data_IF_166365598264
#
_entry.id   IF_166365598264
#
_cell.length_a   1.000
_cell.length_b   1.000
_cell.length_c   1.000
_cell.angle_alpha   90.00
_cell.angle_beta   90.00
_cell.angle_gamma   90.00
#
_symmetry.space_group_name_H-M   'P 1'
#
loop_
_entity.id
_entity.type
_entity.pdbx_description
1 polymer ?
#
# COMPACT_ATOMS: atom_id res chain seq x y z
N UNK A 1 27.50 7.51 -19.27
CA UNK A 1 28.09 9.13 -19.18
C UNK A 1 27.75 9.99 -17.95
N UNK A 2 28.09 9.43 -16.16
CA UNK A 2 27.34 9.95 -15.36
C UNK A 2 28.45 11.28 -15.01
N UNK A 3 28.37 12.17 -15.16
CA UNK A 3 29.27 13.64 -14.46
C UNK A 3 28.51 13.66 -13.41
N UNK A 4 28.17 12.92 -12.02
CA UNK A 4 28.16 13.04 -11.45
C UNK A 4 29.17 13.65 -10.27
N UNK A 5 29.27 14.88 -9.44
CA UNK A 5 30.44 15.05 -8.62
C UNK A 5 30.93 14.13 -7.94
N UNK A 6 31.80 13.03 -7.71
CA UNK A 6 32.69 11.96 -7.56
C UNK A 6 33.45 12.06 -5.63
N UNK A 7 33.13 13.84 -5.49
CA UNK A 7 33.77 13.84 -4.16
C UNK A 7 33.35 13.18 -2.75
N UNK A 8 34.07 12.30 -2.36
CA UNK A 8 34.38 11.41 -0.96
C UNK A 8 33.38 12.53 -0.43
N UNK A 9 32.09 12.49 0.18
CA UNK A 9 31.33 12.88 1.20
C UNK A 9 31.27 12.68 2.66
N UNK A 10 32.69 12.82 2.70
CA UNK A 10 32.93 11.76 4.00
C UNK A 10 32.40 10.38 4.56
N UNK A 11 32.21 10.04 5.66
CA UNK A 11 32.20 8.72 6.51
C UNK A 11 30.92 8.54 6.42
N UNK A 12 29.59 7.55 6.81
CA UNK A 12 28.70 7.50 7.54
C UNK A 12 28.65 6.04 7.95
N UNK A 13 28.50 5.87 9.28
CA UNK A 13 27.66 4.30 9.59
C UNK A 13 27.17 3.44 8.67
N UNK A 14 26.99 2.39 8.24
CA UNK A 14 25.98 1.51 7.53
C UNK A 14 25.08 1.09 8.42
N UNK A 15 24.52 1.35 9.06
CA UNK A 15 23.34 0.93 10.00
C UNK A 15 22.24 0.36 9.38
N UNK A 16 21.48 1.27 7.90
CA UNK A 16 20.28 1.35 7.44
C UNK A 16 19.40 1.73 7.62
N UNK A 17 18.09 1.34 7.16
CA UNK A 17 16.93 1.94 7.71
C UNK A 17 16.14 0.98 8.65
N UNK A 18 15.26 1.38 9.25
CA UNK A 18 14.06 1.01 9.88
C UNK A 18 12.61 1.61 9.31
N UNK A 19 11.98 0.34 8.79
CA UNK A 19 10.53 0.14 8.38
C UNK A 19 9.34 0.31 9.64
N UNK A 20 8.68 0.75 9.80
CA UNK A 20 7.34 0.66 10.98
C UNK A 20 6.31 1.62 10.58
N UNK A 21 5.35 0.96 11.28
CA UNK A 21 4.15 1.28 11.03
C UNK A 21 3.58 2.65 11.92
N UNK A 22 3.02 3.52 11.80
CA UNK A 22 2.56 5.08 12.26
C UNK A 22 1.20 5.02 12.30
N UNK A 23 0.56 5.84 13.43
CA UNK A 23 -0.29 6.94 13.20
C UNK A 23 -0.16 8.30 13.90
N UNK A 24 -0.80 8.75 13.31
CA UNK A 24 -0.66 10.32 13.68
C UNK A 24 -2.23 10.45 15.10
N UNK A 25 -2.17 11.37 16.16
CA UNK A 25 -3.11 11.80 16.76
C UNK A 25 -4.03 12.28 16.24
N UNK A 26 -5.39 11.68 16.82
CA UNK A 26 -6.48 13.01 16.43
C UNK A 26 -6.89 12.62 14.95
N UNK A 27 -6.95 11.75 14.35
CA UNK A 27 -7.34 11.17 13.14
C UNK A 27 -7.94 10.11 13.18
N UNK A 28 -8.84 10.13 12.42
CA UNK A 28 -9.80 9.07 12.31
C UNK A 28 -9.92 8.07 10.33
N UNK A 29 -9.70 6.89 10.76
CA UNK A 29 -9.76 5.81 9.48
C UNK A 29 -10.82 6.35 8.93
N UNK A 30 -11.34 5.48 7.69
CA UNK A 30 -12.31 5.07 6.92
C UNK A 30 -14.11 4.59 7.43
N UNK A 31 -13.59 3.71 8.55
CA UNK A 31 -14.33 2.83 9.80
C UNK A 31 -14.75 4.04 10.75
N UNK A 32 -14.40 5.24 11.32
CA UNK A 32 -14.18 5.87 12.36
C UNK A 32 -13.61 5.30 13.68
N UNK A 33 -12.25 4.72 13.12
CA UNK A 33 -11.61 4.39 14.82
C UNK A 33 -10.85 5.57 14.57
N UNK A 34 -9.87 5.65 15.45
CA UNK A 34 -9.41 6.71 16.21
C UNK A 34 -8.04 6.85 16.00
N UNK A 35 -7.41 5.91 14.47
CA UNK A 35 -6.31 5.58 14.32
C UNK A 35 -6.42 5.65 13.02
N UNK A 36 -5.29 5.89 12.22
CA UNK A 36 -5.05 5.71 10.72
C UNK A 36 -3.60 5.49 10.31
N UNK A 37 -3.09 4.26 10.24
CA UNK A 37 -1.52 3.90 10.59
C UNK A 37 -1.15 3.95 8.93
N UNK A 38 -0.04 4.19 8.75
CA UNK A 38 0.36 4.37 7.63
C UNK A 38 2.16 3.70 8.01
N UNK A 39 3.05 3.36 6.46
CA UNK A 39 4.50 2.97 6.85
C UNK A 39 5.18 4.32 6.36
N UNK A 40 6.12 3.93 7.44
CA UNK A 40 7.55 4.80 7.40
C UNK A 40 9.04 4.67 7.52
N UNK A 41 9.85 5.24 6.58
CA UNK A 41 11.30 4.69 6.69
C UNK A 41 12.07 5.73 7.57
N UNK A 42 12.28 5.12 8.34
CA UNK A 42 13.74 5.79 9.41
C UNK A 42 15.02 5.30 9.01
N UNK A 43 15.49 7.00 8.70
CA UNK A 43 16.86 6.95 8.41
C UNK A 43 17.66 6.67 9.97
N UNK A 44 18.61 6.16 10.19
CA UNK A 44 19.31 6.11 12.00
C UNK A 44 20.34 6.73 12.08
N UNK A 45 20.96 7.27 11.07
CA UNK A 45 21.98 7.76 10.89
C UNK A 45 21.41 9.90 10.65
N UNK A 46 20.20 10.18 11.34
CA UNK A 46 20.16 11.82 11.34
C UNK A 46 19.90 12.07 9.92
N UNK A 47 19.48 11.21 8.72
CA UNK A 47 19.37 11.42 7.58
C UNK A 47 20.87 11.22 6.74
N UNK A 48 21.50 10.71 7.13
CA UNK A 48 23.24 10.54 6.19
C UNK A 48 22.99 8.87 5.61
N UNK A 49 22.42 8.09 6.30
CA UNK A 49 22.48 7.29 5.29
C UNK A 49 21.62 7.42 4.01
N UNK A 50 20.36 8.29 4.22
CA UNK A 50 19.83 8.93 3.03
C UNK A 50 21.08 10.09 1.88
N UNK A 51 22.02 10.49 2.62
CA UNK A 51 22.54 11.22 1.94
C UNK A 51 23.66 10.58 0.92
N UNK A 52 24.01 9.41 2.01
CA UNK A 52 25.27 8.30 1.32
C UNK A 52 24.55 7.97 -0.52
N UNK A 53 23.26 7.71 -0.40
CA UNK A 53 22.56 7.11 -1.36
C UNK A 53 22.10 7.91 -2.47
N UNK A 54 21.51 9.11 -2.17
CA UNK A 54 21.01 10.52 -3.12
C UNK A 54 22.05 11.28 -2.94
N UNK A 55 22.76 11.87 -2.19
CA UNK A 55 23.49 13.17 -2.09
C UNK A 55 22.82 14.50 -1.75
N UNK A 56 22.01 13.99 -1.01
CA UNK A 56 21.47 14.76 0.42
C UNK A 56 20.42 13.77 1.46
N UNK A 57 20.41 14.76 2.42
CA UNK A 57 19.39 14.25 3.78
C UNK A 57 18.06 13.63 3.87
N UNK A 58 17.58 12.61 4.24
CA UNK A 58 16.52 12.59 4.15
C UNK A 58 15.52 13.82 4.65
N UNK A 59 14.59 14.31 3.77
CA UNK A 59 13.58 15.25 4.03
C UNK A 59 12.15 14.40 4.35
N UNK A 60 12.20 14.85 5.89
CA UNK A 60 10.61 14.33 6.70
C UNK A 60 10.54 14.90 7.98
N UNK A 61 10.54 14.41 8.58
CA UNK A 61 10.46 14.91 10.34
C UNK A 61 11.63 14.52 10.84
N UNK A 62 11.89 15.62 11.39
CA UNK A 62 13.39 15.26 11.89
C UNK A 62 13.34 15.24 13.61
N UNK A 63 14.43 14.43 13.82
CA UNK A 63 14.24 13.71 15.30
C UNK A 63 15.76 14.03 15.86
N UNK A 64 16.26 15.33 16.23
CA UNK A 64 17.47 15.76 15.87
C UNK A 64 18.35 15.33 17.76
N UNK A 65 17.54 15.09 18.57
CA UNK A 65 18.03 14.64 20.11
C UNK A 65 18.14 12.84 19.80
N UNK A 66 17.35 12.67 19.48
CA UNK A 66 17.62 10.79 18.54
C UNK A 66 18.36 10.53 17.69
N UNK A 67 19.28 11.87 17.00
CA UNK A 67 19.82 11.37 15.71
C UNK A 67 19.00 10.23 14.93
N UNK A 68 17.93 10.98 14.52
CA UNK A 68 17.35 9.62 13.02
C UNK A 68 16.19 10.86 12.50
N UNK A 69 15.73 10.55 11.59
CA UNK A 69 15.04 11.10 10.36
C UNK A 69 14.01 10.18 10.23
N UNK A 70 12.54 10.64 10.18
CA UNK A 70 11.23 9.42 9.12
C UNK A 70 10.49 10.18 8.07
N UNK A 71 10.33 9.50 7.16
CA UNK A 71 9.76 10.13 6.12
C UNK A 71 8.60 9.13 5.99
N UNK A 72 7.59 9.53 5.27
CA UNK A 72 6.44 8.90 5.59
C UNK A 72 6.70 8.12 3.58
N UNK A 73 6.09 6.78 3.79
CA UNK A 73 6.17 6.04 2.98
C UNK A 73 4.78 5.82 1.86
N UNK A 74 3.93 5.51 2.65
CA UNK A 74 2.59 4.77 2.22
C UNK A 74 1.44 5.94 2.85
N UNK A 75 -0.05 6.33 1.82
CA UNK A 75 -0.42 7.84 2.04
C UNK A 75 -1.99 7.03 1.90
N UNK A 76 -1.94 5.87 2.70
CA UNK A 76 -3.62 5.34 2.64
C UNK A 76 -4.47 6.16 3.87
N UNK A 77 -5.79 6.39 3.46
CA UNK A 77 -6.80 6.98 4.26
C UNK A 77 -7.15 5.63 5.72
N UNK A 78 -7.13 4.56 5.25
CA UNK A 78 -6.95 3.76 6.09
C UNK A 78 -5.50 3.34 6.92
N UNK A 79 -5.70 1.98 7.57
CA UNK A 79 -4.43 1.66 8.34
C UNK A 79 -3.55 0.53 7.15
N UNK A 80 -2.50 0.85 7.07
CA UNK A 80 -1.27 -0.32 6.53
C UNK A 80 -0.49 -0.16 8.02
N UNK A 81 0.11 -1.85 7.83
CA UNK A 81 0.38 -2.26 9.10
C UNK A 81 1.22 -3.39 8.72
N UNK A 82 1.91 -4.48 10.05
CA UNK A 82 2.58 -5.40 9.58
C UNK A 82 3.94 -5.63 8.70
N UNK A 83 4.55 -4.46 8.35
CA UNK A 83 6.01 -4.77 7.66
C UNK A 83 6.90 -5.79 7.58
N UNK A 84 7.01 -5.91 6.58
CA UNK A 84 8.39 -7.55 6.61
C UNK A 84 8.97 -6.98 5.34
N UNK A 85 9.63 -8.17 4.95
CA UNK A 85 11.09 -8.41 4.26
C UNK A 85 10.68 -9.34 2.66
N UNK A 86 9.81 -9.09 1.71
CA UNK A 86 10.19 -9.86 0.73
C UNK A 86 11.59 -11.03 0.31
N UNK A 87 11.67 -11.55 -0.66
CA UNK A 87 13.03 -11.99 -1.26
C UNK A 87 13.53 -11.73 -2.24
N UNK A 88 12.53 -10.68 -2.76
CA UNK A 88 13.31 -9.44 -3.32
C UNK A 88 13.46 -8.02 -3.15
N UNK A 89 13.58 -7.87 -1.87
CA UNK A 89 13.71 -6.84 -1.28
C UNK A 89 12.89 -5.25 -1.48
N UNK A 90 11.99 -5.92 -1.09
CA UNK A 90 10.65 -4.82 -1.11
C UNK A 90 10.56 -5.28 0.59
N UNK A 91 9.20 -4.40 0.77
CA UNK A 91 8.20 -4.21 1.85
C UNK A 91 6.82 -5.15 1.67
N UNK A 92 6.55 -5.93 2.05
CA UNK A 92 5.49 -6.97 2.11
C UNK A 92 4.54 -6.46 3.21
N UNK A 93 3.65 -6.05 3.33
CA UNK A 93 2.49 -5.64 4.83
C UNK A 93 1.01 -5.78 4.17
N UNK A 94 0.08 -5.85 5.44
CA UNK A 94 -0.90 -5.69 5.43
C UNK A 94 -2.06 -4.34 5.18
N UNK A 95 -2.68 -3.89 4.60
CA UNK A 95 -3.37 -3.19 3.95
C UNK A 95 -4.84 -2.96 3.86
N UNK A 96 -5.87 -2.29 4.58
CA UNK A 96 -6.85 -1.89 4.89
C UNK A 96 -7.56 -1.32 3.74
N UNK A 97 -8.48 -2.09 2.74
CA UNK A 97 -8.98 -0.84 1.78
C UNK A 97 -10.25 -0.57 1.98
N UNK A 98 -10.72 0.68 2.72
CA UNK A 98 -12.06 0.65 2.99
C UNK A 98 -13.18 2.09 1.71
N UNK A 99 -12.64 2.42 1.04
CA UNK A 99 -12.62 3.56 0.05
C UNK A 99 -13.96 3.23 -0.05
N UNK A 100 -14.74 3.87 0.61
CA UNK A 100 -16.30 4.18 0.18
C UNK A 100 -17.22 3.10 -0.05
N UNK A 101 -18.21 2.55 -0.48
CA UNK A 101 -18.60 1.76 -0.71
C UNK A 101 -18.05 -0.22 -1.07
N UNK A 102 -16.70 0.06 -1.31
CA UNK A 102 -16.15 -1.45 -2.07
C UNK A 102 -16.66 -1.95 -1.30
N UNK A 103 -16.56 -3.56 -1.81
CA UNK A 103 -16.74 -4.88 -1.20
C UNK A 103 -18.06 -4.72 -0.42
N UNK A 104 -18.67 -4.58 -0.87
CA UNK A 104 -20.38 -4.40 -0.45
C UNK A 104 -20.66 -3.48 1.21
N UNK A 105 -19.39 -2.39 0.89
CA UNK A 105 -19.37 -1.38 2.29
C UNK A 105 -18.33 -1.79 2.76
N UNK A 106 -17.93 -3.15 2.97
CA UNK A 106 -17.41 -4.04 4.52
C UNK A 106 -15.98 -3.19 4.22
N UNK A 107 -15.40 -3.39 2.98
CA UNK A 107 -13.82 -3.52 2.74
C UNK A 107 -13.17 -4.72 2.78
N UNK A 108 -12.11 -4.50 2.44
CA UNK A 108 -10.81 -6.35 2.44
C UNK A 108 -9.53 -5.66 3.24
N UNK A 109 -9.09 -6.42 4.08
CA UNK A 109 -7.90 -6.22 4.19
C UNK A 109 -6.86 -7.26 3.08
N UNK A 110 -6.41 -6.44 2.39
CA UNK A 110 -5.35 -7.45 1.49
C UNK A 110 -3.73 -7.57 1.82
N UNK A 111 -3.34 -8.34 1.33
CA UNK A 111 -1.81 -8.49 1.34
C UNK A 111 -0.77 -8.09 0.20
N UNK A 112 -0.10 -6.73 0.53
CA UNK A 112 0.53 -5.94 -0.58
C UNK A 112 1.85 -5.65 -0.28
N UNK A 113 2.52 -5.41 -1.33
CA UNK A 113 4.07 -4.87 -1.20
C UNK A 113 4.17 -3.64 -2.17
N UNK A 114 5.33 -3.04 -1.49
CA UNK A 114 5.71 -1.68 -2.15
C UNK A 114 7.45 -1.40 -1.46
N UNK A 115 8.03 -0.88 -2.58
CA UNK A 115 9.48 -0.07 -2.26
C UNK A 115 9.87 0.32 -1.41
N UNK A 116 11.03 0.29 -0.24
CA UNK A 116 11.08 0.90 0.69
C UNK A 116 10.51 2.45 1.03
N UNK A 117 10.62 2.90 -0.21
CA UNK A 117 10.10 4.29 -0.73
C UNK A 117 8.94 4.85 -0.61
N UNK A 118 8.02 3.63 -1.15
CA UNK A 118 6.84 4.07 -2.00
C UNK A 118 6.62 4.00 -3.21
N UNK A 119 7.46 3.81 -3.50
CA UNK A 119 7.47 3.96 -5.22
C UNK A 119 6.42 3.06 -5.87
N UNK A 120 5.76 2.02 -5.69
CA UNK A 120 5.76 0.95 -6.52
C UNK A 120 4.48 -0.36 -5.49
N UNK A 121 3.45 0.81 -4.91
CA UNK A 121 2.49 -0.28 -4.29
C UNK A 121 2.01 -1.50 -4.96
N UNK A 122 1.60 -2.35 -5.00
CA UNK A 122 1.46 -3.40 -5.60
C UNK A 122 -0.17 -4.68 -4.56
N UNK A 123 -0.82 -4.81 -5.50
CA UNK A 123 -1.74 -6.16 -4.63
C UNK A 123 -1.41 -7.50 -4.51
N UNK A 124 -1.09 -8.00 -3.82
CA UNK A 124 -0.45 -9.73 -3.81
C UNK A 124 -2.10 -10.98 -3.42
N UNK A 125 -2.63 -10.36 -2.80
CA UNK A 125 -3.99 -11.59 -2.40
C UNK A 125 -4.94 -10.74 -0.94
N UNK A 126 -5.83 -11.06 -1.79
CA UNK A 126 -6.91 -10.85 -0.65
C UNK A 126 -7.73 -9.72 -1.11
N UNK A 127 -7.38 -9.14 -1.90
CA UNK A 127 -8.14 -7.73 -2.66
C UNK A 127 -9.40 -7.91 -3.85
N UNK A 128 -9.43 -8.91 -4.57
CA UNK A 128 -10.08 -8.78 -6.21
C UNK A 128 -11.18 -9.79 -5.53
N UNK A 129 -12.67 -9.58 -6.05
CA UNK A 129 -13.72 -10.09 -5.75
C UNK A 129 -13.51 -11.81 -5.44
N UNK A 130 -13.22 -12.23 -6.72
CA UNK A 130 -13.07 -13.99 -6.33
C UNK A 130 -11.81 -14.07 -5.45
N UNK A 131 -11.22 -13.51 -4.85
CA UNK A 131 -10.04 -14.15 -3.75
C UNK A 131 -10.88 -14.73 -2.38
N UNK A 132 -9.96 -15.65 -1.69
CA UNK A 132 -10.62 -16.45 -0.90
C UNK A 132 -10.11 -15.86 0.55
N UNK A 133 -11.25 -15.86 1.34
CA UNK A 133 -11.67 -14.97 2.66
C UNK A 133 -12.21 -13.83 2.40
N UNK A 134 -12.39 -13.61 1.78
CA UNK A 134 -13.59 -12.46 2.01
C UNK A 134 -12.82 -11.17 2.71
N UNK A 135 -14.24 -11.07 3.57
CA UNK A 135 -14.26 -9.70 4.85
C UNK A 135 -13.06 -10.19 5.94
N UNK A 136 -12.44 -11.29 5.86
CA UNK A 136 -11.43 -12.10 6.82
C UNK A 136 -10.24 -10.93 6.86
N UNK A 137 -9.85 -10.49 8.37
CA UNK A 137 -8.53 -9.95 8.83
C UNK A 137 -7.34 -11.12 8.38
N UNK A 138 -6.25 -9.72 7.59
CA UNK A 138 -4.86 -11.04 6.86
C UNK A 138 -3.90 -9.60 7.60
N UNK A 139 -3.39 -10.45 8.77
CA UNK A 139 -2.29 -9.72 9.44
C UNK A 139 -0.58 -10.79 9.12
N UNK A 140 0.37 -10.32 10.22
CA UNK A 140 1.24 -11.04 10.65
C UNK A 140 1.63 -11.34 9.65
N UNK A 141 1.82 -11.37 8.18
CA UNK A 141 2.40 -11.98 7.26
C UNK A 141 4.07 -12.45 6.79
N UNK A 142 4.30 -13.44 6.82
CA UNK A 142 5.79 -13.58 6.74
C UNK A 142 5.99 -14.76 5.03
N UNK A 143 7.39 -14.74 4.65
CA UNK A 143 7.36 -15.77 3.87
C UNK A 143 8.57 -16.86 4.15
N UNK A 144 8.29 -18.19 3.97
CA UNK A 144 8.85 -19.23 4.59
C UNK A 144 10.11 -19.10 3.46
N UNK A 145 11.66 -20.31 3.44
CA UNK A 145 12.66 -19.99 3.03
C UNK A 145 12.57 -20.59 2.17
N UNK A 146 12.49 -22.24 2.53
CA UNK A 146 12.47 -23.56 1.33
C UNK A 146 11.61 -23.79 0.60
N UNK A 147 10.22 -23.63 0.37
CA UNK A 147 8.89 -23.55 0.12
C UNK A 147 8.40 -22.22 -0.91
N UNK A 148 9.11 -21.15 -0.44
CA UNK A 148 8.51 -19.59 -0.84
C UNK A 148 7.01 -19.25 -0.14
N UNK A 149 6.17 -20.17 0.48
CA UNK A 149 5.01 -19.50 1.21
C UNK A 149 4.85 -18.12 1.95
N UNK A 150 3.91 -17.27 1.43
CA UNK A 150 3.27 -16.35 2.07
C UNK A 150 2.22 -17.11 3.26
N UNK A 151 3.12 -17.19 4.39
CA UNK A 151 2.06 -17.36 5.52
C UNK A 151 1.18 -16.00 6.48
N UNK A 152 0.37 -16.28 6.69
CA UNK A 152 -0.34 -15.40 7.34
C UNK A 152 -1.82 -15.94 8.36
N UNK A 153 -1.94 -14.50 9.21
CA UNK A 153 -3.27 -15.08 10.59
C UNK A 153 -4.31 -14.62 9.40
N UNK A 154 -5.10 -15.46 9.36
CA UNK A 154 -6.23 -15.06 8.64
C UNK A 154 -7.48 -15.12 9.65
N UNK A 155 -8.07 -14.33 9.78
CA UNK A 155 -8.61 -13.80 11.60
C UNK A 155 -9.88 -13.84 11.02
N UNK A 156 -11.17 -14.06 11.92
CA UNK A 156 -12.75 -14.12 11.42
C UNK A 156 -13.29 -12.74 11.10
N UNK A 157 -12.86 -11.81 11.82
CA UNK A 157 -12.73 -10.48 11.89
C UNK A 157 -11.66 -10.17 11.40
N UNK A 158 -12.20 -8.88 10.60
CA UNK A 158 -11.15 -7.78 10.17
C UNK A 158 -10.03 -7.28 10.69
N UNK A 159 -11.01 -6.64 12.15
CA UNK A 159 -9.95 -6.08 12.94
C UNK A 159 -9.53 -6.98 14.39
N UNK A 160 -9.29 -8.44 13.88
CA UNK A 160 -8.73 -9.06 14.83
C UNK A 160 -6.91 -9.46 14.44
N UNK A 161 -6.57 -9.62 15.57
CA UNK A 161 -4.79 -9.95 15.56
C UNK A 161 -4.42 -11.63 15.40
N UNK A 162 -5.46 -12.11 15.72
CA UNK A 162 -5.71 -13.53 15.95
C UNK A 162 -6.72 -14.65 15.38
N UNK A 163 -6.31 -15.38 15.09
CA UNK A 163 -6.84 -16.41 13.92
C UNK A 163 -6.68 -17.94 13.70
N UNK A 164 -6.87 -18.32 11.98
CA UNK A 164 -6.10 -19.44 11.72
C UNK A 164 -5.04 -18.97 11.02
N UNK A 165 -3.71 -19.92 10.76
CA UNK A 165 -2.90 -19.82 9.57
C UNK A 165 -4.12 -20.19 8.54
N UNK A 166 -3.60 -19.69 7.16
CA UNK A 166 -3.57 -19.68 6.26
C UNK A 166 -2.15 -19.53 4.42
N UNK A 167 -2.39 -19.61 4.00
CA UNK A 167 -0.56 -19.26 3.12
C UNK A 167 -1.44 -19.49 1.80
N UNK A 168 -0.69 -18.45 0.87
CA UNK A 168 -0.41 -18.37 -0.46
C UNK A 168 0.78 -18.90 -0.81
N UNK A 169 1.06 -18.98 -2.35
CA UNK A 169 2.29 -19.01 -2.77
C UNK A 169 3.22 -17.29 -2.98
N UNK A 170 4.32 -17.47 -2.38
CA UNK A 170 4.90 -15.94 -2.90
C UNK A 170 4.75 -15.52 -4.38
N UNK A 171 5.75 -17.28 -5.07
CA UNK A 171 5.82 -16.56 -6.73
C UNK A 171 4.32 -16.95 -7.33
N UNK A 172 4.00 -17.47 -6.96
CA UNK A 172 2.40 -17.37 -7.64
C UNK A 172 0.85 -17.33 -6.72
N UNK A 173 0.95 -16.21 -6.49
CA UNK A 173 -0.10 -15.97 -4.91
C UNK A 173 -1.65 -15.61 -5.65
N UNK A 174 -1.98 -16.80 -6.23
CA UNK A 174 -3.67 -16.65 -6.71
C UNK A 174 -4.26 -18.22 -6.07
N UNK A 175 -5.33 -18.13 -5.84
CA UNK A 175 -6.58 -19.16 -5.56
C UNK A 175 -6.01 -20.43 -5.42
N UNK A 176 -5.21 -21.03 -6.65
CA UNK A 176 -4.96 -22.44 -6.86
C UNK A 176 -3.85 -22.85 -5.88
N UNK A 177 -3.57 -21.59 -5.49
CA UNK A 177 -1.94 -21.92 -4.29
C UNK A 177 -2.66 -21.55 -3.06
N UNK A 178 -3.76 -21.58 -2.52
CA UNK A 178 -4.16 -20.96 -1.25
C UNK A 178 -4.21 -22.50 -0.52
N UNK A 179 -4.12 -22.31 0.88
CA UNK A 179 -3.68 -23.44 1.84
C UNK A 179 -4.63 -22.96 2.97
N UNK A 180 -5.62 -23.25 4.07
CA UNK A 180 -5.67 -23.25 5.36
C UNK A 180 -4.37 -24.41 5.79
N UNK A 181 -3.21 -23.73 6.63
CA UNK A 181 -2.62 -24.18 7.32
C UNK A 181 -2.70 -25.34 8.34
N UNK A 182 -3.83 -24.23 9.37
CA UNK A 182 -4.02 -25.39 10.16
C UNK A 182 -5.98 -25.73 10.01
N UNK A 183 -5.49 -27.17 10.62
CA UNK A 183 -6.73 -28.26 10.55
C UNK A 183 -7.49 -28.37 11.65
N UNK A 184 -7.13 -28.39 12.62
CA UNK A 184 -7.60 -28.09 14.27
C UNK A 184 -8.46 -26.66 14.05
N UNK A 185 -9.89 -27.09 14.52
CA UNK A 185 -10.82 -25.69 14.42
C UNK A 185 -11.19 -25.65 15.65
N UNK A 186 -10.29 -26.09 17.03
CA UNK A 186 -10.53 -25.74 18.08
C UNK A 186 -9.64 -24.65 19.22
N UNK A 187 -8.63 -24.27 18.05
CA UNK A 187 -7.88 -23.46 18.74
C UNK A 187 -7.43 -21.95 17.76
N UNK A 188 -6.63 -21.16 18.63
CA UNK A 188 -6.36 -19.79 17.94
C UNK A 188 -5.20 -19.72 17.75
N UNK A 189 -4.56 -19.36 16.37
CA UNK A 189 -3.56 -19.28 16.28
C UNK A 189 -3.11 -17.55 15.97
N UNK A 190 -1.77 -17.44 16.63
CA UNK A 190 -1.00 -15.66 15.80
C UNK A 190 0.96 -16.07 15.91
N UNK A 191 0.54 -14.63 15.53
CA UNK A 191 2.75 -14.63 15.07
C UNK A 191 3.29 -15.75 14.46
N UNK A 192 3.05 -16.30 13.31
CA UNK A 192 3.79 -16.83 13.01
C UNK A 192 5.11 -16.83 12.63
N UNK A 193 6.18 -17.31 12.91
CA UNK A 193 7.54 -17.01 12.68
C UNK A 193 8.30 -18.15 11.92
N UNK A 194 8.25 -18.18 10.36
CA UNK A 194 9.03 -19.09 9.26
C UNK A 194 10.33 -19.12 9.96
N UNK A 195 11.34 -20.23 9.82
CA UNK A 195 12.74 -20.22 9.96
C UNK A 195 13.34 -20.56 8.77
N UNK A 196 14.51 -20.27 8.54
CA UNK A 196 15.09 -20.95 7.29
C UNK A 196 15.94 -22.36 7.07
N UNK A 197 15.27 -23.15 8.32
CA UNK A 197 15.62 -24.58 8.58
C UNK A 197 14.50 -25.61 7.90
N UNK A 198 13.55 -24.32 7.55
CA UNK A 198 11.74 -25.11 7.07
C UNK A 198 11.31 -25.30 8.70
N UNK A 199 11.80 -24.93 9.68
CA UNK A 199 10.23 -24.74 10.69
C UNK A 199 9.65 -23.19 10.87
N UNK A 200 8.91 -23.49 11.87
CA UNK A 200 8.27 -22.31 12.35
C UNK A 200 7.63 -22.30 13.18
N UNK A 201 8.06 -21.30 14.58
CA UNK A 201 7.37 -21.05 15.62
C UNK A 201 5.79 -20.13 15.33
N UNK A 202 5.12 -21.02 15.97
CA UNK A 202 4.07 -20.31 16.27
C UNK A 202 3.27 -19.81 17.76
N UNK A 203 2.49 -18.76 17.92
CA UNK A 203 1.77 -18.60 19.50
C UNK A 203 0.38 -19.27 19.16
N UNK A 204 -0.27 -20.18 20.33
CA UNK A 204 -1.07 -20.86 19.88
C UNK A 204 -1.70 -20.67 21.67
N UNK A 205 -3.54 -21.11 21.29
CA UNK A 205 -4.04 -20.93 22.29
C UNK A 205 -5.18 -21.97 22.25
N UNK A 206 -5.30 -23.40 22.97
CA UNK A 206 -6.43 -24.32 22.59
C UNK A 206 -7.83 -24.05 23.43
N UNK A 207 -7.16 -23.16 24.53
CA UNK A 207 -8.52 -22.65 25.40
C UNK A 207 -8.43 -21.40 25.79
N UNK A 208 -8.02 -20.76 25.16
CA UNK A 208 -7.55 -19.39 25.74
C UNK A 208 -6.31 -18.73 25.98
N UNK A 209 -5.42 -19.31 26.43
CA UNK A 209 -4.20 -19.40 27.06
C UNK A 209 -3.33 -19.29 26.16
N UNK A 210 -2.40 -18.28 25.60
CA UNK A 210 -1.14 -18.24 24.47
C UNK A 210 -0.16 -18.65 24.96
N UNK A 211 0.74 -20.00 24.18
CA UNK A 211 1.75 -19.87 24.80
C UNK A 211 2.67 -20.15 23.23
N UNK A 212 4.44 -20.32 23.25
CA UNK A 212 5.18 -20.62 22.24
C UNK A 212 4.94 -21.67 22.11
N UNK A 213 4.99 -22.45 20.65
CA UNK A 213 4.75 -24.04 19.82
C UNK A 213 5.76 -23.85 18.77
N UNK A 214 6.43 -25.21 18.43
CA UNK A 214 6.93 -25.35 17.28
C UNK A 214 5.32 -25.75 16.52
N UNK A 215 5.25 -25.26 15.11
CA UNK A 215 4.28 -25.92 14.09
C UNK A 215 5.00 -27.24 13.62
N UNK A 216 3.30 -28.16 13.34
CA UNK A 216 4.00 -29.31 12.62
C UNK A 216 3.16 -29.17 11.62
N UNK A 217 3.98 -28.40 10.76
CA UNK A 217 3.31 -28.31 9.19
C UNK A 217 3.08 -29.58 8.58
N UNK A 218 3.47 -30.69 8.87
CA UNK A 218 2.73 -32.39 8.35
C UNK A 218 1.33 -32.09 8.73
N UNK A 219 1.06 -31.97 10.21
CA UNK A 219 -0.24 -32.52 10.74
C UNK A 219 -1.26 -31.21 10.54
N UNK A 220 -0.64 -30.09 10.58
CA UNK A 220 -1.13 -28.71 10.63
C UNK A 220 -1.92 -28.20 11.55
N UNK A 221 -1.33 -28.10 12.78
CA UNK A 221 -1.44 -28.18 14.05
C UNK A 221 -0.29 -26.89 14.95
N UNK A 222 -0.51 -26.90 15.80
CA UNK A 222 0.20 -26.69 17.03
C UNK A 222 1.38 -27.93 17.13
N UNK A 223 2.46 -28.41 17.37
CA UNK A 223 3.44 -28.90 17.85
C UNK A 223 3.64 -29.11 19.44
N UNK A 224 5.34 -29.41 19.64
CA UNK A 224 5.73 -29.78 20.52
C UNK A 224 5.84 -28.00 21.00
N UNK A 225 5.29 -27.80 22.29
CA UNK A 225 5.65 -26.83 23.68
C UNK A 225 6.84 -26.44 23.87
N UNK A 226 6.99 -24.78 23.28
CA UNK A 226 8.27 -24.41 24.05
C UNK A 226 8.12 -23.70 25.03
N UNK A 227 7.25 -22.69 25.28
CA UNK A 227 6.86 -22.07 26.52
C UNK A 227 5.97 -21.78 26.73
N UNK A 228 5.05 -21.43 27.80
CA UNK A 228 3.58 -21.23 28.04
C UNK A 228 3.15 -21.04 29.60
N UNK A 229 3.48 -19.60 29.91
CA UNK A 229 2.74 -19.17 31.42
C UNK A 229 1.70 -19.22 31.55
N UNK A 230 0.90 -19.77 32.43
CA UNK A 230 -0.67 -19.77 32.55
C UNK A 230 -1.32 -18.37 32.48
N UNK A 231 0.09 -17.33 33.78
CA UNK A 231 -0.59 -15.88 34.12
C UNK A 231 -0.23 -15.29 32.91
N UNK A 232 0.22 -15.26 31.50
CA UNK A 232 0.46 -14.34 30.23
C UNK A 232 0.20 -14.96 29.07
N UNK A 233 0.30 -14.11 28.33
CA UNK A 233 -0.02 -14.50 26.50
C UNK A 233 0.83 -14.36 26.14
N UNK A 234 1.52 -15.67 25.70
CA UNK A 234 2.97 -15.78 25.28
C UNK A 234 2.86 -15.52 23.60
N UNK A 235 3.37 -14.77 22.66
CA UNK A 235 3.44 -14.21 21.50
C UNK A 235 4.29 -13.62 20.52
N UNK A 236 4.16 -13.27 19.71
CA UNK A 236 5.66 -12.52 18.50
C UNK A 236 6.56 -13.54 18.85
N UNK A 237 6.81 -14.85 18.67
CA UNK A 237 8.26 -15.69 19.08
C UNK A 237 9.18 -14.82 18.01
N UNK A 238 9.84 -14.36 18.31
CA UNK A 238 11.75 -14.01 17.27
C UNK A 238 12.79 -14.68 17.67
N UNK A 239 12.83 -15.61 17.15
CA UNK A 239 14.50 -16.14 17.35
C UNK A 239 15.47 -15.62 17.08
N UNK A 240 16.67 -15.96 17.70
CA UNK A 240 17.84 -15.47 17.31
C UNK A 240 18.59 -16.17 16.68
N UNK A 241 19.22 -15.50 15.12
CA UNK A 241 19.47 -15.86 14.50
C UNK A 241 20.72 -15.09 13.33
N UNK A 242 21.25 -15.44 12.54
CA UNK A 242 21.86 -14.23 11.65
C UNK A 242 20.75 -14.38 10.60
N UNK A 243 20.20 -13.10 9.83
CA UNK A 243 19.36 -13.48 9.19
C UNK A 243 19.99 -12.36 7.87
N UNK A 244 20.26 -13.40 6.56
CA UNK A 244 20.72 -12.52 5.01
C UNK A 244 19.87 -11.07 4.95
N UNK A 245 20.68 -10.36 4.33
CA UNK A 245 20.15 -8.89 3.79
C UNK A 245 19.55 -9.17 2.81
N UNK A 246 18.27 -8.99 2.32
CA UNK A 246 17.74 -8.64 0.95
C UNK A 246 18.59 -7.50 0.30
N UNK A 247 18.68 -7.62 -0.72
CA UNK A 247 18.55 -6.29 -1.60
C UNK A 247 18.22 -4.93 -1.31
N UNK A 248 18.50 -4.27 -1.64
CA UNK A 248 17.85 -2.74 -1.72
C UNK A 248 17.72 -1.97 -3.37
N UNK A 249 16.63 -1.64 -3.03
CA UNK A 249 16.58 -1.27 -4.43
C UNK A 249 16.66 0.42 -4.41
N UNK A 250 17.33 0.86 -5.70
CA UNK A 250 17.54 2.43 -5.56
C UNK A 250 16.12 3.50 -5.62
N UNK A 251 16.37 4.78 -4.55
CA UNK A 251 15.10 5.65 -4.63
C UNK A 251 15.64 6.93 -5.29
N UNK A 252 14.61 7.44 -5.82
CA UNK A 252 14.60 8.22 -6.84
C UNK A 252 13.91 9.64 -5.88
N UNK A 253 13.55 9.14 -4.65
CA UNK A 253 13.04 10.61 -3.82
C UNK A 253 13.61 10.35 -2.28
N UNK A 254 14.68 11.71 -2.15
CA UNK A 254 14.87 11.85 -0.54
C UNK A 254 14.17 12.12 0.15
N UNK A 255 12.63 12.11 -0.26
CA UNK A 255 11.67 11.63 1.10
C UNK A 255 11.08 13.25 0.48
N UNK A 256 9.91 13.49 1.67
CA UNK A 256 9.03 14.94 1.40
C UNK A 256 9.60 15.80 0.26
N UNK A 257 8.85 16.04 -0.59
CA UNK A 257 9.10 17.48 -0.85
C UNK A 257 10.39 17.47 -2.18
N UNK A 258 11.12 16.08 -2.13
CA UNK A 258 12.60 15.98 -2.75
C UNK A 258 12.61 14.99 -3.67
N UNK A 259 12.69 15.09 -4.73
CA UNK A 259 12.85 13.96 -6.05
C UNK A 259 14.49 13.99 -6.19
N UNK A 260 14.73 13.06 -7.24
CA UNK A 260 16.35 12.85 -7.09
C UNK A 260 16.07 12.78 -9.13
N UNK A 261 16.64 13.59 -9.42
CA UNK A 261 16.91 13.55 -11.48
C UNK A 261 17.02 12.46 -11.95
N UNK A 262 16.58 11.65 -13.16
CA UNK A 262 17.05 10.77 -13.97
C UNK A 262 18.21 10.64 -14.75
N UNK A 263 18.02 11.74 -15.07
CA UNK A 263 19.65 12.51 -15.80
C UNK A 263 20.70 12.51 -14.87
N UNK A 264 20.93 13.69 -14.21
CA UNK A 264 22.28 13.61 -12.91
C UNK A 264 22.59 12.88 -11.67
N UNK A 265 21.03 12.61 -11.58
CA UNK A 265 20.70 11.72 -10.20
C UNK A 265 21.02 12.46 -8.86
N UNK A 266 20.78 13.55 -9.16
CA UNK A 266 20.89 14.88 -7.93
C UNK A 266 19.90 15.25 -7.23
N UNK A 267 19.62 15.26 -6.00
CA UNK A 267 18.54 15.87 -5.19
C UNK A 267 18.20 16.65 -5.20
N UNK A 268 16.37 17.10 -5.61
CA UNK A 268 16.10 18.77 -5.59
C UNK A 268 14.89 18.81 -5.01
N UNK A 269 14.34 20.00 -4.46
CA UNK A 269 13.11 20.43 -3.25
C UNK A 269 12.45 21.40 -4.33
N UNK A 270 11.14 20.44 -4.90
CA UNK A 270 10.33 21.00 -5.96
C UNK A 270 9.76 22.07 -4.81
N UNK A 271 9.44 22.70 -3.77
CA UNK A 271 8.50 23.56 -2.69
C UNK A 271 9.66 24.60 -2.59
N UNK A 272 10.52 24.21 -1.78
CA UNK A 272 11.39 25.34 -1.24
C UNK A 272 12.47 26.23 -2.28
N UNK A 273 13.23 25.29 -3.32
CA UNK A 273 14.06 25.72 -4.47
C UNK A 273 13.24 26.34 -5.32
N UNK A 274 12.45 25.05 -6.07
CA UNK A 274 11.86 25.36 -7.20
C UNK A 274 10.25 26.36 -7.33
N UNK A 275 10.36 26.51 -6.21
CA UNK A 275 9.02 27.13 -6.07
C UNK A 275 7.15 26.62 -6.77
N UNK A 276 7.51 25.09 -6.71
CA UNK A 276 5.83 24.68 -6.43
C UNK A 276 5.05 24.88 -5.47
N UNK A 277 4.27 24.64 -5.50
CA UNK A 277 2.94 25.09 -4.29
C UNK A 277 3.31 23.30 -3.25
N UNK A 278 3.48 22.16 -3.62
CA UNK A 278 3.00 21.29 -3.59
C UNK A 278 4.00 20.45 -4.40
N UNK A 279 4.63 18.84 -3.82
CA UNK A 279 5.50 18.45 -4.41
C UNK A 279 4.28 17.52 -5.36
N UNK A 280 4.73 16.88 -6.17
CA UNK A 280 3.96 16.42 -7.50
C UNK A 280 4.51 15.33 -8.37
N UNK A 281 4.02 14.72 -8.75
CA UNK A 281 4.31 13.61 -9.52
C UNK A 281 3.59 13.20 -11.08
N UNK A 282 3.73 12.19 -11.26
CA UNK A 282 2.95 11.74 -12.71
C UNK A 282 2.52 10.31 -12.65
N UNK A 283 1.32 10.15 -13.46
CA UNK A 283 0.83 8.68 -13.76
C UNK A 283 0.31 8.83 -15.50
N UNK A 284 0.89 7.54 -16.09
CA UNK A 284 0.20 7.03 -17.48
C UNK A 284 -0.47 5.41 -17.22
N UNK A 285 -1.60 5.63 -17.84
CA UNK A 285 -2.57 5.18 -17.48
C UNK A 285 -2.43 4.25 -19.27
N UNK A 286 -2.20 3.01 -20.19
CA UNK A 286 -1.83 2.98 -21.66
C UNK A 286 -3.53 2.36 -22.29
N UNK A 287 -4.38 2.28 -21.49
CA UNK A 287 -5.60 1.74 -22.49
C UNK A 287 -6.74 2.12 -21.31
N UNK A 288 -7.29 3.20 -21.14
CA UNK A 288 -8.73 3.54 -19.98
C UNK A 288 -9.77 2.48 -19.77
N UNK A 289 -9.66 1.75 -21.25
CA UNK A 289 -11.10 0.97 -21.54
C UNK A 289 -10.81 -0.39 -21.33
N UNK A 290 -9.62 -0.53 -21.38
CA UNK A 290 -8.90 -2.11 -21.04
C UNK A 290 -9.40 -2.12 -19.40
N UNK A 291 -10.00 -3.91 -19.61
CA UNK A 291 -10.50 -3.85 -18.23
C UNK A 291 -10.82 -5.10 -17.87
N UNK A 292 -10.48 -5.99 -16.96
CA UNK A 292 -11.41 -7.21 -16.55
C UNK A 292 -12.56 -7.18 -15.74
N UNK A 293 -13.13 -6.07 -15.48
CA UNK A 293 -13.99 -5.65 -14.92
C UNK A 293 -15.61 -5.98 -15.54
N UNK A 294 -16.54 -6.81 -14.81
CA UNK A 294 -17.68 -6.41 -15.81
C UNK A 294 -18.80 -5.81 -15.79
N UNK A 295 -19.70 -5.80 -16.52
CA UNK A 295 -20.62 -4.57 -16.52
C UNK A 295 -21.61 -4.63 -15.37
N UNK A 296 -21.90 -3.87 -14.48
CA UNK A 296 -22.85 -4.00 -13.33
C UNK A 296 -23.07 -3.07 -12.63
N UNK A 297 -24.03 -3.05 -11.45
CA UNK A 297 -24.59 -1.78 -11.12
C UNK A 297 -23.70 -1.61 -9.93
N UNK A 298 -22.75 -2.00 -9.63
CA UNK A 298 -21.67 -2.21 -8.60
C UNK A 298 -20.43 -0.52 -8.96
N UNK A 299 -20.04 0.63 -8.34
CA UNK A 299 -19.38 1.64 -8.82
C UNK A 299 -17.98 1.03 -9.56
N UNK A 300 -17.23 -0.12 -8.77
CA UNK A 300 -15.82 -0.39 -9.49
C UNK A 300 -16.09 -1.19 -11.10
N UNK A 301 -17.62 -1.82 -11.01
CA UNK A 301 -17.83 -2.31 -12.66
C UNK A 301 -18.02 -1.15 -13.52
N UNK A 302 -17.73 -1.84 -14.87
CA UNK A 302 -18.35 -0.57 -15.97
C UNK A 302 -19.89 -0.47 -15.71
N UNK A 303 -20.65 0.42 -15.97
CA UNK A 303 -21.76 0.91 -16.38
C UNK A 303 -22.25 0.54 -17.71
N UNK A 304 -21.77 0.18 -18.57
CA UNK A 304 -21.65 0.23 -20.21
C UNK A 304 -20.55 -0.31 -20.69
N UNK A 305 -20.57 -0.87 -21.91
CA UNK A 305 -19.56 -1.51 -22.71
C UNK A 305 -18.64 -0.19 -23.45
N UNK A 306 -17.27 -0.27 -23.09
CA UNK A 306 -16.47 1.40 -23.75
C UNK A 306 -15.40 0.40 -24.60
N UNK A 307 -14.96 1.45 -25.81
CA UNK A 307 -14.34 1.45 -26.62
C UNK A 307 -13.44 2.69 -26.68
N UNK A 308 -11.86 2.63 -27.50
CA UNK A 308 -11.54 3.01 -27.42
C UNK A 308 -11.72 4.35 -28.36
N UNK A 309 -11.85 6.01 -27.68
CA UNK A 309 -12.27 7.00 -27.76
C UNK A 309 -14.02 7.36 -27.30
N UNK A 310 -14.72 6.22 -26.71
CA UNK A 310 -15.61 6.23 -25.47
C UNK A 310 -15.48 7.03 -24.28
N UNK A 311 -14.62 6.66 -23.64
CA UNK A 311 -13.61 7.61 -22.93
C UNK A 311 -13.11 9.21 -23.09
N UNK A 312 -13.42 10.11 -22.41
CA UNK A 312 -13.29 11.62 -22.91
C UNK A 312 -12.38 12.04 -22.04
N UNK A 313 -12.06 11.93 -20.87
CA UNK A 313 -11.61 12.17 -19.63
C UNK A 313 -11.37 11.10 -18.38
N UNK A 314 -10.49 12.10 -17.69
CA UNK A 314 -10.59 10.98 -16.70
C UNK A 314 -11.05 12.44 -15.00
N UNK A 315 -11.53 11.78 -14.14
CA UNK A 315 -11.88 12.78 -12.61
C UNK A 315 -10.56 12.09 -11.70
N UNK A 316 -9.57 13.18 -11.72
CA UNK A 316 -9.05 12.75 -9.87
C UNK A 316 -9.25 13.00 -9.10
N UNK A 317 -9.93 12.43 -7.95
CA UNK A 317 -10.30 12.50 -6.75
C UNK A 317 -9.50 12.49 -5.38
N UNK A 318 -8.87 12.72 -4.88
CA UNK A 318 -7.96 12.97 -3.36
C UNK A 318 -9.02 12.66 -2.48
N UNK A 319 -8.79 11.98 -1.42
CA UNK A 319 -9.44 11.58 -0.29
C UNK A 319 -9.04 12.52 1.00
N UNK A 320 -9.50 12.61 1.59
CA UNK A 320 -9.24 13.92 2.53
C UNK A 320 -9.73 12.81 3.81
N UNK A 321 -8.58 13.13 4.98
CA UNK A 321 -8.49 12.48 5.96
C UNK A 321 -9.89 12.93 7.10
N UNK A 322 -10.64 11.73 7.68
CA UNK A 322 -11.53 12.33 8.88
C UNK A 322 -10.67 13.16 10.18
N UNK A 323 -10.71 14.31 10.49
CA UNK A 323 -10.25 15.05 11.17
C UNK A 323 -11.22 15.81 12.27
N UNK A 324 -11.92 15.58 13.04
CA UNK A 324 -13.23 16.04 13.99
C UNK A 324 -12.55 16.34 15.52
N UNK A 325 -11.98 17.47 15.92
CA UNK A 325 -11.49 17.62 17.49
C UNK A 325 -12.47 18.18 17.90
N UNK A 326 -13.70 18.50 17.62
CA UNK A 326 -14.63 19.03 18.21
C UNK A 326 -16.15 17.76 18.58
N UNK A 327 -15.79 16.94 19.51
CA UNK A 327 -16.94 15.91 19.06
C UNK A 327 -17.94 16.09 19.69
N UNK A 328 -18.44 17.67 19.66
CA UNK A 328 -19.72 18.11 19.95
C UNK A 328 -20.65 18.29 18.40
N UNK A 329 -19.32 18.32 17.48
CA UNK A 329 -20.05 18.79 16.22
C UNK A 329 -19.88 17.55 14.99
N UNK A 330 -19.32 16.35 15.76
CA UNK A 330 -19.43 15.27 14.91
C UNK A 330 -20.24 14.08 15.58
N UNK A 331 -20.60 13.07 14.69
CA UNK A 331 -21.56 12.04 15.08
C UNK A 331 -21.45 11.25 14.22
N UNK A 332 -20.70 9.68 14.67
CA UNK A 332 -20.55 8.38 13.52
C UNK A 332 -22.20 8.00 13.36
N UNK A 333 -22.66 7.50 13.11
CA UNK A 333 -23.40 6.97 12.40
C UNK A 333 -25.21 7.47 12.23
N UNK A 334 -24.62 8.74 12.30
CA UNK A 334 -25.62 9.82 12.11
C UNK A 334 -26.52 9.35 11.05
N UNK A 335 -25.93 8.90 9.78
CA UNK A 335 -26.98 8.30 8.76
C UNK A 335 -27.60 7.00 8.83
N UNK A 336 -27.62 6.39 9.69
CA UNK A 336 -27.72 4.70 9.50
C UNK A 336 -29.04 4.27 9.22
N UNK A 337 -29.87 4.99 9.32
CA UNK A 337 -31.15 4.91 8.35
C UNK A 337 -31.21 5.22 6.86
N UNK A 338 -30.09 5.71 6.20
CA UNK A 338 -29.26 5.88 4.67
C UNK A 338 -28.38 4.70 4.18
N UNK A 339 -28.23 4.45 3.11
CA UNK A 339 -27.25 3.84 2.40
C UNK A 339 -26.21 3.40 3.32
N UNK A 340 -25.28 4.29 4.26
CA UNK A 340 -24.10 4.64 4.56
C UNK A 340 -24.06 3.29 5.78
N UNK A 341 -25.21 3.09 6.47
CA UNK A 341 -25.46 2.43 7.55
C UNK A 341 -24.82 2.73 8.92
N UNK A 342 -23.95 1.57 9.34
CA UNK A 342 -22.97 2.27 10.30
C UNK A 342 -21.69 3.13 10.19
N UNK A 343 -21.52 3.10 9.25
CA UNK A 343 -20.24 3.57 7.64
C UNK A 343 -20.62 5.36 8.05
N UNK A 344 -21.91 5.55 7.53
CA UNK A 344 -22.81 6.77 7.65
C UNK A 344 -22.00 7.79 9.23
N UNK A 345 -22.10 9.36 8.77
CA UNK A 345 -21.46 9.78 10.02
C UNK A 345 -22.45 11.46 9.63
N UNK A 346 -21.79 12.37 10.44
CA UNK A 346 -22.48 13.91 10.34
C UNK A 346 -21.72 14.24 8.94
N UNK A 347 -21.12 13.78 9.45
CA UNK A 347 -20.60 14.67 7.05
C UNK A 347 -20.94 13.74 6.03
N UNK A 348 -21.54 12.49 6.00
CA UNK A 348 -22.20 11.65 4.80
C UNK A 348 -23.10 10.69 5.16
N UNK A 349 -24.38 10.58 4.49
CA UNK A 349 -25.39 9.63 4.51
C UNK A 349 -25.06 8.45 3.61
N UNK A 350 -23.66 8.31 3.22
CA UNK A 350 -23.44 6.98 3.00
C UNK A 350 -21.38 6.67 3.46
N UNK A 351 -21.17 5.44 3.03
CA UNK A 351 -20.00 5.04 3.25
C UNK A 351 -18.66 5.71 2.57
N UNK A 352 -19.40 6.72 1.90
CA UNK A 352 -18.31 7.75 1.55
C UNK A 352 -17.81 8.54 2.19
N UNK A 353 -16.50 8.84 3.20
CA UNK A 353 -15.94 9.98 3.46
C UNK A 353 -15.78 11.35 2.81
N UNK A 354 -14.99 12.36 3.24
CA UNK A 354 -14.86 13.65 2.91
C UNK A 354 -14.19 13.44 1.97
N UNK A 355 -14.27 14.34 0.70
CA UNK A 355 -13.08 14.35 -0.89
C UNK A 355 -12.77 15.44 -1.47
N UNK A 356 -12.38 15.50 -2.29
CA UNK A 356 -11.74 16.75 -2.85
C UNK A 356 -11.42 16.38 -4.55
N UNK A 357 -11.97 17.40 -5.31
CA UNK A 357 -11.24 16.93 -6.81
C UNK A 357 -9.95 17.64 -6.79
N UNK A 358 -8.75 16.40 -7.20
CA UNK A 358 -7.77 16.77 -7.47
C UNK A 358 -8.14 18.21 -9.12
N UNK A 359 -8.58 16.93 -9.98
CA UNK A 359 -8.68 17.79 -11.19
C UNK A 359 -9.39 16.91 -12.49
N UNK A 360 -9.07 16.85 -13.62
CA UNK A 360 -9.83 16.38 -14.67
C UNK A 360 -8.39 16.37 -15.96
N UNK A 361 -8.43 15.09 -16.46
CA UNK A 361 -7.25 15.03 -17.36
C UNK A 361 -8.29 14.75 -18.52
N UNK A 362 -7.63 14.87 -19.87
CA UNK A 362 -8.68 14.64 -20.99
C UNK A 362 -7.23 13.17 -21.44
N UNK A 363 -8.60 11.99 -22.22
CA UNK A 363 -8.57 10.90 -22.48
C UNK A 363 -7.78 11.06 -24.61
N UNK A 364 -6.74 10.64 -24.58
CA UNK A 364 -6.45 10.23 -26.30
C UNK A 364 -8.15 9.52 -26.53
N UNK A 365 -8.03 9.46 -28.35
CA UNK A 365 -8.37 8.42 -29.01
C UNK A 365 -8.38 7.34 -29.07
N UNK A 366 -7.11 6.57 -28.57
CA UNK A 366 -6.57 5.49 -28.29
C UNK A 366 -6.85 4.97 -26.89
N UNK A 367 -7.35 5.87 -25.95
CA UNK A 367 -7.94 5.26 -24.79
C UNK A 367 -6.83 5.82 -23.52
N UNK A 368 -5.78 6.23 -24.31
CA UNK A 368 -4.58 6.81 -23.48
C UNK A 368 -4.42 8.10 -22.74
N UNK A 369 -4.00 8.11 -21.80
CA UNK A 369 -4.21 9.04 -20.73
C UNK A 369 -2.64 9.28 -19.86
N UNK A 370 -1.90 10.71 -19.94
CA UNK A 370 -0.75 10.93 -18.85
C UNK A 370 -1.42 12.38 -18.59
N UNK A 371 -0.99 12.56 -16.58
CA UNK A 371 -1.48 13.26 -15.92
C UNK A 371 0.22 13.92 -15.15
N UNK A 372 0.27 14.85 -14.91
CA UNK A 372 0.73 15.37 -13.86
C UNK A 372 -0.11 15.88 -12.40
N UNK A 373 0.24 16.05 -11.43
CA UNK A 373 -0.97 15.91 -10.22
C UNK A 373 -0.34 15.90 -8.68
N UNK A 374 -0.72 16.31 -7.62
CA UNK A 374 -0.11 16.52 -6.34
C UNK A 374 0.66 14.91 -5.81
N UNK A 375 1.98 14.80 -5.22
CA UNK A 375 2.51 13.56 -5.29
C UNK A 375 2.07 13.69 -3.65
N UNK A 376 2.75 12.27 -3.00
CA UNK A 376 2.24 12.32 -0.94
C UNK A 376 0.77 12.60 -0.22
N UNK A 377 0.00 12.34 -1.74
CA UNK A 377 -1.79 12.15 -1.52
C UNK A 377 -2.21 11.28 -1.80
N UNK A 378 -3.17 11.00 -1.08
CA UNK A 378 -4.32 9.72 -0.88
C UNK A 378 -5.17 10.07 -2.79
N UNK A 379 -5.10 9.13 -3.63
CA UNK A 379 -5.89 9.60 -4.69
C UNK A 379 -6.56 8.32 -5.57
N UNK A 380 -7.69 8.87 -6.08
CA UNK A 380 -8.07 7.49 -6.64
C UNK A 380 -8.74 8.46 -8.16
N UNK A 381 -9.22 7.51 -9.60
CA UNK A 381 -8.93 8.18 -10.70
C UNK A 381 -10.44 7.44 -10.76
N UNK A 382 -11.42 8.00 -12.08
CA UNK A 382 -12.81 7.21 -12.42
C UNK A 382 -12.88 7.75 -14.04
N UNK A 383 -12.87 6.90 -15.01
CA UNK A 383 -12.88 7.12 -16.50
C UNK A 383 -14.34 7.95 -16.56
N UNK A 384 -14.62 8.82 -17.19
CA UNK A 384 -15.59 9.30 -18.21
C UNK A 384 -16.08 9.18 -19.32
N UNK A 385 -16.97 9.32 -19.66
CA UNK A 385 -18.08 9.55 -21.00
C UNK A 385 -18.01 10.47 -21.40
N UNK A 386 -18.88 10.66 -22.60
CA UNK A 386 -18.96 11.67 -23.30
C UNK A 386 -20.17 12.88 -22.54
N UNK A 387 -20.95 12.50 -21.45
CA UNK A 387 -21.40 13.52 -20.62
C UNK A 387 -20.49 13.94 -19.44
N UNK A 388 -19.62 13.62 -19.13
CA UNK A 388 -18.81 14.01 -17.71
C UNK A 388 -18.97 13.16 -16.74
N UNK A 389 -19.89 12.08 -16.97
CA UNK A 389 -20.14 10.79 -15.70
C UNK A 389 -19.01 9.85 -15.99
N UNK A 390 -19.33 9.34 -14.81
CA UNK A 390 -18.18 8.07 -14.00
C UNK A 390 -18.91 6.97 -14.88
N UNK A 391 -17.70 6.16 -15.90
CA UNK A 391 -18.11 4.63 -16.01
C UNK A 391 -17.42 3.98 -15.17
N UNK A 392 -16.92 3.93 -14.97
CA UNK A 392 -16.12 2.64 -13.57
C UNK A 392 -15.22 4.07 -12.89
N UNK A 393 -15.06 3.48 -11.58
CA UNK A 393 -14.58 3.77 -10.36
C UNK A 393 -13.42 3.14 -9.70
N UNK A 394 -12.18 3.64 -9.99
CA UNK A 394 -10.90 2.58 -9.45
C UNK A 394 -11.34 3.10 -7.68
N UNK A 395 -11.74 1.88 -6.83
CA UNK A 395 -11.67 2.08 -5.14
C UNK A 395 -11.01 1.45 -4.84
N UNK A 396 -9.71 2.24 -4.67
CA UNK A 396 -8.30 1.94 -3.92
C UNK A 396 -7.45 3.03 -3.47
N UNK A 397 -6.62 3.41 -2.69
CA UNK A 397 -6.21 4.58 -2.65
C UNK A 397 -4.91 4.38 -2.91
N UNK A 398 -4.67 5.06 -4.25
CA UNK A 398 -3.31 5.14 -4.67
C UNK A 398 -2.53 6.46 -4.40
N UNK A 399 -1.23 6.64 -4.54
CA UNK A 399 -0.24 7.95 -3.75
C UNK A 399 0.88 7.91 -5.17
N UNK A 400 1.80 8.63 -5.19
CA UNK A 400 2.95 9.27 -6.12
C UNK A 400 3.88 10.24 -4.93
N UNK A 401 4.97 9.46 -4.88
CA UNK A 401 5.73 9.99 -4.31
C UNK A 401 6.62 11.26 -4.72
N UNK A 402 7.25 12.29 -4.44
CA UNK A 402 8.12 13.45 -4.99
C UNK A 402 8.43 12.90 -6.59
N UNK A 403 8.55 13.84 -7.55
CA UNK A 403 8.91 13.28 -8.72
C UNK A 403 8.47 11.95 -9.54
N UNK A 404 8.15 11.11 -8.93
CA UNK A 404 7.88 9.64 -9.15
C UNK A 404 6.96 10.05 -10.39
N UNK A 405 7.16 9.16 -11.41
CA UNK A 405 5.87 8.05 -12.65
C UNK A 405 5.24 6.99 -12.23
N UNK A 406 4.02 6.97 -12.62
CA UNK A 406 3.20 5.84 -12.19
C UNK A 406 2.94 5.19 -13.56
N UNK A 407 2.77 3.98 -14.33
CA UNK A 407 2.29 3.26 -15.03
C UNK A 407 1.55 2.00 -14.63
N UNK A 408 0.70 2.12 -15.64
CA UNK A 408 -0.71 1.08 -16.03
C UNK A 408 -1.04 0.58 -17.00
N UNK A 409 -1.23 -0.81 -17.39
CA UNK A 409 -1.66 -1.30 -18.90
C UNK A 409 -3.12 -0.74 -19.25
N UNK A 410 -4.05 -0.94 -18.00
CA UNK A 410 -5.03 -0.48 -18.02
C UNK A 410 -5.96 -0.39 -16.81
N UNK A 411 -7.14 -0.04 -16.99
CA UNK A 411 -8.10 0.26 -15.64
C UNK A 411 -8.69 -1.28 -14.97
N UNK A 412 -7.98 -1.36 -13.95
CA UNK A 412 -7.94 -2.91 -13.61
C UNK A 412 -7.83 -3.77 -14.63
N UNK A 413 -6.60 -3.84 -15.47
CA UNK A 413 -6.70 -4.87 -16.59
C UNK A 413 -5.94 -6.33 -15.67
N UNK A 414 -5.22 -6.12 -14.96
CA UNK A 414 -4.48 -7.19 -14.04
C UNK A 414 -2.43 -7.02 -13.97
N UNK A 415 -2.12 -5.59 -14.54
CA UNK A 415 -1.24 -5.50 -15.10
C UNK A 415 -0.12 -5.52 -13.68
N UNK A 416 -0.70 -4.79 -12.63
CA UNK A 416 0.00 -4.73 -11.23
C UNK A 416 -0.94 -5.98 -10.72
N UNK A 417 -1.26 -6.66 -10.77
CA UNK A 417 -1.59 -7.70 -10.07
C UNK A 417 -1.38 -9.33 -10.93
N UNK A 418 -1.97 -9.67 -11.51
CA UNK A 418 -1.64 -11.49 -11.94
C UNK A 418 -1.17 -11.26 -13.26
N UNK A 419 -1.27 -10.34 -14.04
CA UNK A 419 -1.09 -10.13 -15.27
C UNK A 419 0.52 -9.80 -16.16
N UNK A 420 0.77 -9.98 -16.63
CA UNK A 420 2.01 -9.16 -17.67
C UNK A 420 1.21 -8.18 -17.89
N UNK A 421 2.38 -6.84 -18.50
CA UNK A 421 1.96 -5.64 -19.07
C UNK A 421 1.64 -6.00 -20.50
N UNK A 422 0.54 -5.34 -21.31
CA UNK A 422 0.52 -6.11 -22.67
C UNK A 422 1.46 -4.75 -23.09
N UNK A 423 2.22 -5.52 -24.75
CA UNK A 423 2.52 -4.16 -25.63
C UNK A 423 2.10 -3.39 -26.06
N UNK A 424 1.56 -2.15 -25.28
CA UNK A 424 0.60 -1.11 -25.95
C UNK A 424 1.81 -0.08 -26.42
N UNK A 425 1.29 0.70 -27.85
CA UNK A 425 1.94 2.10 -27.85
C UNK A 425 0.68 2.80 -28.02
N UNK A 426 0.91 3.80 -26.69
CA UNK A 426 0.10 4.78 -26.73
C UNK A 426 0.36 6.20 -27.15
N UNK A 427 -0.64 7.07 -27.37
CA UNK A 427 -0.72 8.36 -27.73
C UNK A 427 0.15 9.03 -26.54
N UNK A 428 -0.57 9.14 -24.96
CA UNK A 428 -0.29 9.62 -24.03
C UNK A 428 1.71 9.45 -23.46
N UNK A 429 2.32 8.48 -23.69
CA UNK A 429 3.48 8.61 -23.80
C UNK A 429 4.49 9.33 -24.88
N UNK A 430 3.99 10.23 -25.80
CA UNK A 430 4.57 10.98 -26.21
C UNK A 430 4.01 12.90 -25.91
N UNK A 431 2.70 12.67 -24.59
CA UNK A 431 2.92 13.89 -24.32
C UNK A 431 3.39 13.82 -22.42
N UNK A 432 4.01 12.89 -22.54
CA UNK A 432 4.59 12.65 -21.16
C UNK A 432 5.94 13.49 -20.30
N UNK A 433 7.08 13.28 -21.37
CA UNK A 433 8.74 13.90 -20.98
C UNK A 433 9.27 14.22 -22.67
N UNK A 434 9.32 15.58 -23.21
CA UNK A 434 9.91 15.29 -24.69
C UNK A 434 10.66 16.54 -24.52
N UNK A 435 10.94 17.50 -23.43
CA UNK A 435 12.04 18.93 -23.44
C UNK A 435 13.14 18.06 -22.04
N UNK A 436 14.63 18.80 -22.78
CA UNK A 436 15.21 18.14 -22.38
C UNK A 436 15.69 18.78 -20.87
N UNK A 437 14.74 20.19 -20.54
CA UNK A 437 14.67 21.16 -19.38
C UNK A 437 13.94 20.77 -18.55
N UNK A 438 13.10 19.81 -19.27
CA UNK A 438 11.91 19.71 -18.10
C UNK A 438 12.22 18.56 -17.37
N UNK A 439 11.44 18.03 -16.01
CA UNK A 439 11.20 17.35 -15.29
C UNK A 439 10.17 16.18 -16.05
N UNK A 440 8.98 16.82 -16.31
CA UNK A 440 7.85 16.63 -16.95
C UNK A 440 7.16 17.35 -17.59
N UNK A 441 6.76 17.14 -19.08
CA UNK A 441 5.83 18.19 -19.86
C UNK A 441 4.26 17.77 -19.85
N UNK A 442 3.87 16.85 -19.09
CA UNK A 442 2.92 16.51 -18.83
C UNK A 442 1.66 17.26 -18.06
N UNK A 443 0.80 17.77 -18.70
CA UNK A 443 -0.31 18.29 -18.19
C UNK A 443 -0.74 18.16 -17.02
N UNK A 444 -0.69 19.11 -15.95
CA UNK A 444 -1.69 18.99 -14.83
C UNK A 444 -3.13 18.67 -14.72
#
# INVERSE_FOLDING_TARGET
YFEGDWKERGTVDKTGFIIFAGSPDGVMDEFHNPYAYNLFRLDTQGGHVMERITGHVLSGIEFPNLNTTIDQITYNVSSNYDPTLTPDGNILFSSVQANGSRAEGKGRVLLEVDNWDGAYPRAIYGNCPDEIGGACGRSQAKITFGDRKLVFVESPYMNWGVGQLAAVSWDAPYNKTYERLTKDDGGLYRSPYPLPDDRMLVSYAERGDFGIYWFDCKNGKAGELVYNDPEWNEHQPAPVYVKYRPRWINTFTAGKNFGVTVVTYQPFDMVKVEGYPHSWGTWNCFDTTLTDTEIGPYPSQRTKVMKPGDVKAVRIVEGVQCVEPDASRFRAEAGSHLLGGCRSSSNSGTAFQQRRIIGYQRVEDDGSVVTSQTADTPYYIQILDDKGMAVQSGLSWAYLRPYHGRICGGCHDGSYRGRAYQNTHAKSLYNWWYDDRSHYDSPF
#
